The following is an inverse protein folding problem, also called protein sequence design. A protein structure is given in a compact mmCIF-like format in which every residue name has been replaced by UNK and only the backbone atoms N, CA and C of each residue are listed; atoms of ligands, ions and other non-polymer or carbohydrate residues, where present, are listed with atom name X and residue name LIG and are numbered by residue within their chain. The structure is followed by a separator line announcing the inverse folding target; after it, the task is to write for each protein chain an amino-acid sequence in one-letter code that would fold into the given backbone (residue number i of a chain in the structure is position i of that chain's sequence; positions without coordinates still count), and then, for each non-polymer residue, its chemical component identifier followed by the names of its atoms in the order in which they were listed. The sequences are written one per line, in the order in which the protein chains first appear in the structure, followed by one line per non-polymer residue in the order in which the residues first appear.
data_IF_209336247770
#
_entry.id   IF_209336247770
#
_cell.length_a   1.000
_cell.length_b   1.000
_cell.length_c   1.000
_cell.angle_alpha   90.00
_cell.angle_beta   90.00
_cell.angle_gamma   90.00
#
_symmetry.space_group_name_H-M   'P 1'
#
loop_
_entity.id
_entity.type
_entity.pdbx_description
1 polymer ?
#
# COMPACT_ATOMS: atom_id res chain seq x y z
N UNK A 1 39.87 15.99 -4.87
CA UNK A 1 39.89 14.80 -5.86
C UNK A 1 38.56 14.09 -5.55
N UNK A 2 37.66 14.50 -6.70
CA UNK A 2 36.37 13.34 -6.51
C UNK A 2 36.91 11.91 -7.18
N UNK A 3 36.65 10.78 -5.79
CA UNK A 3 36.69 10.13 -6.53
C UNK A 3 35.63 9.53 -7.46
N UNK A 4 35.34 9.11 -8.55
CA UNK A 4 34.55 8.58 -9.53
C UNK A 4 33.91 7.45 -9.13
N UNK A 5 33.21 7.45 -8.17
CA UNK A 5 32.25 6.35 -7.79
C UNK A 5 32.25 5.38 -8.90
N UNK A 6 32.94 4.04 -9.21
CA UNK A 6 32.84 3.23 -10.17
C UNK A 6 31.24 3.17 -10.44
N UNK A 7 31.12 3.32 -11.04
CA UNK A 7 28.87 3.03 -11.53
C UNK A 7 28.82 1.42 -11.41
N UNK A 8 28.03 0.93 -9.87
CA UNK A 8 28.04 -0.57 -9.78
C UNK A 8 27.00 -0.90 -10.82
N UNK A 9 27.16 -2.32 -11.41
CA UNK A 9 26.51 -2.93 -12.34
C UNK A 9 24.91 -2.67 -11.91
N UNK A 10 24.38 -2.65 -10.37
CA UNK A 10 23.35 -2.00 -10.12
C UNK A 10 23.01 -0.88 -10.50
N UNK A 11 23.75 0.05 -10.79
CA UNK A 11 22.66 1.28 -11.37
C UNK A 11 22.86 1.41 -12.93
N UNK A 12 23.45 0.68 -13.14
CA UNK A 12 23.77 0.52 -14.71
C UNK A 12 23.03 -0.14 -15.32
N UNK A 13 22.60 -1.38 -15.21
CA UNK A 13 21.71 -2.14 -15.78
C UNK A 13 21.04 -3.17 -14.35
N UNK A 14 20.46 -2.73 -13.85
CA UNK A 14 19.26 -3.12 -12.59
C UNK A 14 18.73 -4.71 -13.21
N UNK A 15 18.04 -5.09 -14.00
CA UNK A 15 17.76 -6.60 -14.88
C UNK A 15 19.23 -7.23 -15.10
N UNK A 16 20.02 -6.58 -15.42
CA UNK A 16 21.23 -7.85 -15.97
C UNK A 16 21.33 -7.90 -14.37
N UNK A 17 22.06 -6.89 -13.61
CA UNK A 17 21.96 -7.72 -11.56
C UNK A 17 21.38 -8.36 -11.35
N UNK A 18 19.87 -8.27 -11.18
CA UNK A 18 19.12 -9.36 -10.26
C UNK A 18 19.36 -10.96 -11.18
N UNK A 19 19.75 -10.69 -12.53
CA UNK A 19 19.94 -12.26 -13.12
C UNK A 19 21.64 -12.59 -12.53
N UNK A 20 22.38 -11.85 -12.46
CA UNK A 20 23.95 -11.85 -12.46
C UNK A 20 23.87 -12.95 -10.95
N UNK A 21 23.32 -11.42 -10.24
CA UNK A 21 22.57 -12.02 -7.95
C UNK A 21 21.92 -13.30 -7.94
N UNK A 22 21.08 -13.25 -8.99
CA UNK A 22 20.63 -14.95 -8.76
C UNK A 22 21.31 -15.81 -9.05
N UNK A 23 21.89 -16.01 -10.06
CA UNK A 23 22.83 -16.85 -10.82
C UNK A 23 24.25 -17.48 -9.29
N UNK A 24 24.58 -16.49 -8.93
CA UNK A 24 25.36 -16.20 -7.84
C UNK A 24 25.05 -17.06 -6.60
N UNK A 25 23.95 -16.62 -6.27
CA UNK A 25 22.70 -17.09 -5.22
C UNK A 25 23.38 -18.67 -5.29
N UNK A 26 22.10 -19.00 -6.39
CA UNK A 26 22.22 -20.20 -7.00
C UNK A 26 23.57 -21.55 -7.02
N UNK A 27 24.36 -20.96 -7.47
CA UNK A 27 25.70 -21.85 -7.38
C UNK A 27 26.44 -21.51 -5.98
N UNK A 28 26.01 -21.16 -4.99
CA UNK A 28 26.65 -20.63 -3.48
C UNK A 28 27.58 -19.95 -3.48
N UNK A 29 28.36 -18.71 -4.93
CA UNK A 29 29.12 -18.12 -5.03
C UNK A 29 28.95 -16.83 -4.17
N UNK A 30 29.34 -17.05 -2.44
CA UNK A 30 28.89 -16.02 -2.09
C UNK A 30 29.75 -14.86 -2.10
N UNK A 31 31.00 -15.07 -2.69
CA UNK A 31 32.22 -14.16 -2.51
C UNK A 31 32.02 -13.12 -3.43
N UNK A 32 31.16 -13.25 -4.35
CA UNK A 32 30.96 -12.29 -5.13
C UNK A 32 29.63 -11.72 -5.36
N UNK A 33 29.04 -12.29 -4.93
CA UNK A 33 27.49 -11.38 -4.40
C UNK A 33 27.79 -9.57 -3.67
N UNK A 34 26.94 -8.79 -4.26
CA UNK A 34 27.14 -7.51 -4.27
C UNK A 34 25.90 -7.29 -2.87
N UNK A 35 26.49 -7.56 -2.11
CA UNK A 35 25.51 -8.11 -0.75
C UNK A 35 24.95 -6.66 0.25
N UNK A 36 26.00 -5.56 -0.02
CA UNK A 36 25.43 -4.05 0.39
C UNK A 36 24.03 -4.10 -0.99
N UNK A 37 23.80 -3.91 -1.73
CA UNK A 37 22.65 -3.47 -2.69
C UNK A 37 21.39 -4.52 -2.58
N UNK A 38 22.10 -5.48 -2.46
CA UNK A 38 21.14 -6.74 -2.21
C UNK A 38 20.56 -7.02 -1.23
N UNK A 39 21.23 -6.50 0.38
CA UNK A 39 20.88 -6.00 1.53
C UNK A 39 19.26 -4.65 1.58
N UNK A 40 19.82 -4.14 0.65
CA UNK A 40 19.19 -2.66 0.70
C UNK A 40 17.50 -3.30 -0.29
N UNK A 41 18.20 -3.96 -1.22
CA UNK A 41 16.77 -3.99 -2.07
C UNK A 41 15.69 -5.23 -1.14
N UNK A 42 16.64 -5.96 -0.41
CA UNK A 42 15.64 -6.87 0.67
C UNK A 42 14.36 -6.22 1.32
N UNK A 43 15.31 -5.30 1.89
CA UNK A 43 14.71 -4.28 3.23
C UNK A 43 13.74 -3.12 2.52
N UNK A 44 14.01 -2.67 1.10
CA UNK A 44 13.38 -2.05 0.08
C UNK A 44 12.20 -2.97 -0.28
N UNK A 45 12.10 -3.73 -0.33
CA UNK A 45 10.80 -4.82 -0.57
C UNK A 45 9.64 -4.26 0.43
N UNK A 46 10.27 -4.89 1.73
CA UNK A 46 8.96 -4.55 2.63
C UNK A 46 8.59 -3.29 3.18
N UNK A 47 9.48 -2.37 2.71
CA UNK A 47 9.49 -0.93 2.77
C UNK A 47 7.90 -0.62 1.60
N UNK A 48 8.31 -1.35 0.86
CA UNK A 48 7.60 -0.50 -0.65
C UNK A 48 5.64 -1.58 -0.28
N UNK A 49 5.76 -2.96 0.18
CA UNK A 49 4.41 -3.66 0.59
C UNK A 49 3.87 -2.54 1.28
N UNK A 50 4.28 -2.27 2.89
CA UNK A 50 4.01 -1.42 3.81
C UNK A 50 3.30 -0.03 3.48
N UNK A 51 3.92 0.68 2.47
CA UNK A 51 3.72 2.08 1.86
C UNK A 51 2.63 1.79 0.80
N UNK A 52 2.51 0.62 0.16
CA UNK A 52 1.22 0.44 -0.51
C UNK A 52 0.11 0.20 0.17
N UNK A 53 0.08 -0.67 0.89
CA UNK A 53 -0.65 -1.07 1.91
C UNK A 53 -1.40 0.08 2.31
N UNK A 54 -0.66 0.82 3.10
CA UNK A 54 -0.90 2.06 3.95
C UNK A 54 -1.22 3.11 2.61
N UNK A 55 -1.18 3.13 1.68
CA UNK A 55 -1.62 3.98 0.23
C UNK A 55 -3.44 3.62 -0.23
N UNK A 56 -3.01 2.13 0.12
CA UNK A 56 -4.21 1.46 -0.56
C UNK A 56 -5.27 1.96 0.40
N UNK A 57 -5.28 2.12 1.33
CA UNK A 57 -5.93 1.96 2.87
C UNK A 57 -6.23 3.51 3.00
N UNK A 58 -5.89 4.06 2.94
CA UNK A 58 -5.72 5.60 2.65
C UNK A 58 -7.05 5.89 1.19
N UNK A 59 -6.72 5.47 0.10
CA UNK A 59 -7.74 5.79 -0.54
C UNK A 59 -8.95 4.79 -0.34
N UNK A 60 -9.01 3.54 0.03
CA UNK A 60 -9.88 3.06 0.41
C UNK A 60 -10.92 4.13 1.24
N UNK A 61 -10.69 4.40 2.45
CA UNK A 61 -11.44 5.73 3.23
C UNK A 61 -11.95 6.35 3.11
N UNK A 62 -10.83 7.54 1.90
CA UNK A 62 -11.65 8.30 0.70
C UNK A 62 -12.62 8.18 -0.27
N UNK A 63 -12.48 7.03 -0.58
CA UNK A 63 -13.57 6.85 -1.17
C UNK A 63 -15.11 6.48 -0.78
N UNK A 64 -14.96 5.55 0.42
CA UNK A 64 -16.06 5.04 1.40
C UNK A 64 -16.62 6.12 1.88
N UNK A 65 -15.99 7.18 2.33
CA UNK A 65 -16.31 8.85 2.74
C UNK A 65 -16.86 9.75 1.49
N UNK A 66 -16.22 9.47 0.57
CA UNK A 66 -17.38 10.42 -0.43
C UNK A 66 -18.29 9.68 -0.49
N UNK A 67 -18.51 8.45 -0.29
CA UNK A 67 -19.68 7.49 -1.04
C UNK A 67 -20.81 7.45 -0.11
N UNK A 68 -20.23 7.98 1.64
CA UNK A 68 -20.91 7.43 3.04
C UNK A 68 -21.64 9.52 2.95
N UNK A 69 -20.76 10.15 2.16
CA UNK A 69 -21.43 11.82 2.82
C UNK A 69 -21.20 12.24 2.31
N UNK A 70 -21.23 12.38 0.65
CA UNK A 70 -21.44 12.79 -0.20
C UNK A 70 -22.73 12.48 -1.05
N UNK A 71 -23.16 13.73 -1.10
CA UNK A 71 -24.78 13.90 -2.04
C UNK A 71 -24.41 13.85 -3.76
N UNK A 72 -23.61 13.00 -4.28
CA UNK A 72 -23.18 13.15 -5.63
C UNK A 72 -23.17 11.69 -6.71
N UNK A 73 -24.34 11.33 -6.56
CA UNK A 73 -24.93 9.98 -6.74
C UNK A 73 -24.34 9.89 -8.13
N UNK A 74 -24.19 10.34 -9.03
CA UNK A 74 -23.66 10.31 -10.43
C UNK A 74 -22.39 9.76 -10.06
N UNK A 75 -21.51 10.13 -9.41
CA UNK A 75 -20.46 9.48 -8.92
C UNK A 75 -19.70 8.58 -8.13
N UNK A 76 -21.05 7.63 -7.56
CA UNK A 76 -21.25 7.01 -6.36
C UNK A 76 -20.88 5.08 -6.91
N UNK A 77 -20.85 5.25 -8.45
CA UNK A 77 -20.35 3.77 -9.23
C UNK A 77 -19.21 4.19 -9.33
N UNK A 78 -18.10 5.48 -9.59
CA UNK A 78 -17.25 5.44 -9.64
C UNK A 78 -16.33 5.22 -8.46
N UNK A 79 -17.10 5.81 -7.52
CA UNK A 79 -16.25 5.71 -5.98
C UNK A 79 -16.54 4.05 -5.41
N UNK A 80 -17.36 3.19 -6.03
CA UNK A 80 -17.25 2.04 -5.31
C UNK A 80 -16.62 1.22 -6.23
N UNK A 81 -16.31 1.33 -7.59
CA UNK A 81 -15.28 0.74 -8.12
C UNK A 81 -14.28 1.18 -7.85
N UNK A 82 -13.68 2.25 -7.23
CA UNK A 82 -12.30 2.57 -6.91
C UNK A 82 -12.26 1.58 -5.68
N UNK A 83 -12.94 1.51 -4.56
CA UNK A 83 -13.29 0.79 -3.00
C UNK A 83 -13.01 -0.48 -3.73
N UNK A 84 -13.55 -1.25 -4.58
CA UNK A 84 -13.53 -2.65 -5.00
C UNK A 84 -12.15 -3.16 -5.49
N UNK A 85 -11.39 -1.69 -5.82
CA UNK A 85 -9.89 -1.95 -6.60
C UNK A 85 -9.00 -1.62 -5.21
N UNK A 86 -9.39 -1.07 -4.73
CA UNK A 86 -8.41 -1.02 -3.66
C UNK A 86 -8.67 -2.63 -2.35
N UNK A 87 -9.44 -2.84 -2.01
CA UNK A 87 -10.16 -4.39 -1.77
C UNK A 87 -9.52 -5.62 -2.08
N UNK A 88 -9.63 -5.50 -3.49
CA UNK A 88 -8.44 -6.72 -4.27
C UNK A 88 -6.84 -6.26 -4.27
N UNK A 89 -6.31 -5.09 -4.17
CA UNK A 89 -5.63 -4.81 -3.95
C UNK A 89 -4.45 -5.35 -2.35
N UNK A 90 -5.53 -4.87 -1.38
CA UNK A 90 -4.99 -5.25 -0.31
C UNK A 90 -5.04 -6.87 0.35
N UNK A 91 -6.26 -7.32 -0.34
CA UNK A 91 -6.32 -8.70 -0.48
C UNK A 91 -4.91 -9.42 -0.85
N UNK A 92 -4.48 -9.57 -2.21
CA UNK A 92 -3.12 -9.65 -2.64
C UNK A 92 -2.18 -9.67 -1.91
N UNK A 93 -1.52 -8.00 -1.34
CA UNK A 93 -0.88 -7.85 -0.18
C UNK A 93 -1.03 -8.54 0.61
N UNK A 94 -1.61 -8.76 1.04
CA UNK A 94 -2.07 -9.95 2.36
C UNK A 94 -2.11 -10.88 2.33
N UNK A 95 -2.26 -11.58 1.05
CA UNK A 95 -2.10 -12.87 0.75
C UNK A 95 -0.73 -13.56 0.35
N UNK A 96 0.09 -12.41 0.23
CA UNK A 96 1.58 -12.96 -0.37
C UNK A 96 2.41 -12.06 1.16
N UNK A 97 1.80 -11.36 2.00
CA UNK A 97 2.30 -11.14 2.86
C UNK A 97 1.57 -11.28 4.26
N UNK A 98 1.17 -12.18 4.89
CA UNK A 98 0.31 -12.36 6.04
C UNK A 98 0.68 -11.92 7.52
N UNK A 99 1.80 -11.65 7.59
CA UNK A 99 2.38 -10.72 8.39
C UNK A 99 2.18 -9.06 8.33
N UNK A 100 1.37 -8.77 7.81
CA UNK A 100 0.80 -7.05 7.28
C UNK A 100 -0.17 -7.42 7.76
N UNK A 101 -1.05 -8.35 8.26
CA UNK A 101 -2.16 -8.34 9.03
C UNK A 101 -2.36 -7.00 9.87
N UNK A 102 -1.03 -7.61 11.02
CA UNK A 102 -1.21 -6.74 11.98
C UNK A 102 -0.80 -5.19 11.86
N UNK A 103 0.14 -5.19 10.89
CA UNK A 103 0.37 -3.75 10.57
C UNK A 103 -0.58 -2.89 9.87
N UNK A 104 -1.62 -3.58 9.04
CA UNK A 104 -3.29 -2.97 8.95
C UNK A 104 -3.35 -2.17 9.73
N UNK A 105 -3.57 -2.85 10.97
CA UNK A 105 -4.71 -2.94 12.14
C UNK A 105 -3.86 -1.73 13.13
N UNK A 106 -2.47 -1.64 12.98
CA UNK A 106 -1.54 -0.99 13.60
C UNK A 106 -1.62 0.61 12.96
N UNK A 107 -2.03 0.36 11.85
CA UNK A 107 -1.74 1.90 11.09
C UNK A 107 -3.48 1.99 10.40
N UNK A 108 -4.17 1.68 11.14
CA UNK A 108 -5.75 1.62 10.59
C UNK A 108 -6.33 2.84 11.06
N UNK A 109 -6.43 3.63 12.16
CA UNK A 109 -6.77 4.99 12.65
C UNK A 109 -6.35 5.86 11.87
N UNK A 110 -4.59 5.50 11.85
CA UNK A 110 -3.84 6.89 11.49
C UNK A 110 -4.08 7.14 9.41
N UNK A 111 -4.48 5.95 8.82
CA UNK A 111 -4.68 5.82 7.74
C UNK A 111 -6.35 6.81 7.43
N UNK A 112 -6.93 6.10 8.24
CA UNK A 112 -8.31 6.74 8.57
C UNK A 112 -8.27 8.71 8.42
N UNK A 113 -7.40 8.98 9.58
CA UNK A 113 -7.55 10.43 10.04
C UNK A 113 -6.69 11.24 8.66
N UNK A 114 -5.93 10.58 7.82
CA UNK A 114 -5.30 10.86 6.97
C UNK A 114 -6.19 11.16 5.82
N UNK A 115 -7.10 10.23 5.56
CA UNK A 115 -8.09 10.21 4.57
C UNK A 115 -9.08 11.61 4.44
N UNK A 116 -9.43 11.55 6.30
CA UNK A 116 -10.58 12.19 6.71
C UNK A 116 -9.77 14.03 6.31
N UNK A 117 -8.85 14.14 6.68
CA UNK A 117 -8.04 15.16 6.52
C UNK A 117 -7.95 15.52 4.86
N UNK A 118 -7.55 14.59 3.59
CA UNK A 118 -7.69 15.36 2.33
C UNK A 118 -8.98 15.48 2.01
N UNK A 119 -10.21 14.96 2.90
CA UNK A 119 -11.31 14.85 1.92
C UNK A 119 -12.30 16.44 2.84
N UNK A 120 -11.52 16.60 4.13
CA UNK A 120 -12.02 17.91 4.59
C UNK A 120 -11.36 19.28 3.93
N UNK A 121 -9.97 19.03 2.69
CA UNK A 121 -9.27 19.57 1.75
C UNK A 121 -10.42 19.77 0.66
N UNK A 122 -10.90 19.08 -0.08
CA UNK A 122 -11.91 18.28 -1.36
C UNK A 122 -13.07 19.31 -1.23
N UNK A 123 -13.67 19.04 -0.07
CA UNK A 123 -14.90 18.93 -0.02
C UNK A 123 -15.87 19.22 1.18
N UNK A 124 -16.36 20.50 1.21
CA UNK A 124 -16.95 21.30 2.14
C UNK A 124 -17.95 20.82 2.77
N UNK A 125 -17.70 19.53 3.41
CA UNK A 125 -18.16 18.44 4.28
C UNK A 125 -18.14 17.94 5.27
N UNK A 126 -19.05 17.84 6.41
CA UNK A 126 -18.48 17.02 7.58
C UNK A 126 -18.89 15.76 7.52
N UNK A 127 -17.06 15.50 7.73
CA UNK A 127 -16.62 14.10 7.99
C UNK A 127 -16.32 13.45 9.46
N UNK A 128 -16.61 12.37 10.21
CA UNK A 128 -16.79 12.14 11.54
C UNK A 128 -15.03 11.99 11.79
N UNK A 129 -14.87 12.85 12.91
CA UNK A 129 -13.57 12.25 13.49
C UNK A 129 -13.22 10.80 13.98
N UNK A 130 -14.20 10.22 14.67
CA UNK A 130 -14.03 8.41 14.63
C UNK A 130 -14.79 7.86 13.30
N UNK A 131 -13.92 6.47 12.92
CA UNK A 131 -13.83 5.67 11.87
C UNK A 131 -15.37 5.30 12.17
N UNK A 132 -16.23 5.24 11.37
CA UNK A 132 -17.68 4.96 11.07
C UNK A 132 -17.79 3.39 10.55
N UNK A 133 -16.82 3.45 10.33
CA UNK A 133 -16.25 1.60 8.94
C UNK A 133 -15.78 0.12 10.21
N UNK A 134 -16.21 -0.86 9.77
CA UNK A 134 -15.82 -1.88 10.57
C UNK A 134 -13.89 -1.83 10.76
N UNK A 135 -13.63 -2.09 12.15
CA UNK A 135 -12.19 -2.27 12.00
C UNK A 135 -11.72 -4.42 11.77
N UNK A 136 -12.53 -4.77 11.70
CA UNK A 136 -12.40 -5.98 11.06
C UNK A 136 -11.90 -6.38 9.83
N UNK A 137 -10.95 -6.90 9.54
CA UNK A 137 -10.48 -7.00 8.09
C UNK A 137 -11.12 -7.58 7.06
N UNK A 138 -11.95 -8.50 7.40
CA UNK A 138 -13.02 -9.54 6.50
C UNK A 138 -13.58 -8.61 5.84
N UNK A 139 -14.51 -7.95 6.96
CA UNK A 139 -15.54 -6.65 7.09
C UNK A 139 -15.10 -5.71 6.12
N UNK A 140 -13.78 -5.18 6.04
CA UNK A 140 -13.31 -4.09 5.14
C UNK A 140 -12.88 -4.65 3.67
N UNK A 141 -12.70 -5.81 3.89
CA UNK A 141 -12.44 -5.79 2.43
C UNK A 141 -13.32 -6.94 1.56
N UNK A 142 -14.07 -7.52 2.37
CA UNK A 142 -15.32 -8.26 1.73
C UNK A 142 -16.41 -7.74 1.26
N UNK A 143 -17.21 -6.88 2.17
CA UNK A 143 -18.09 -6.71 2.32
C UNK A 143 -18.65 -5.03 1.81
N UNK A 144 -19.36 -4.94 1.87
CA UNK A 144 -19.68 -3.33 1.10
C UNK A 144 -19.94 -2.37 2.62
N UNK A 145 -18.90 -2.31 3.67
CA UNK A 145 -18.79 -1.73 4.33
C UNK A 145 -19.15 0.19 4.83
N UNK A 146 -19.32 0.49 3.57
CA UNK A 146 -19.31 2.02 3.45
C UNK A 146 -20.88 2.39 3.30
N UNK A 147 -22.09 1.54 3.15
CA UNK A 147 -23.62 1.22 3.08
C UNK A 147 -23.62 0.99 4.36
N UNK A 148 -24.53 2.04 4.87
CA UNK A 148 -25.66 1.41 6.48
C UNK A 148 -26.31 0.61 6.43
N UNK A 149 -26.11 -0.70 7.10
CA UNK A 149 -26.84 -1.61 7.56
C UNK A 149 -28.43 -0.91 7.90
N UNK A 150 -29.02 -1.45 6.92
CA UNK A 150 -30.42 -0.60 7.09
C UNK A 150 -31.22 -1.55 7.75
#
# INVERSE_FOLDING_TARGET
MTLAKVKNLYDQDFALWIEKTVKQLKSGDLSQVDLENLIEEVESLGRRDKRELKNRLITLFEQALKRRYLPLSDCYRGWEVTIKRCQFKLKDILKDSPSLCSFLTDIYDDCYQEAVENMRIEYDANFPDVCPFSKDIDGLLNHKFWEDEK
#
